data_IF_973374912577
#
_entry.id   IF_973374912577
#
_cell.length_a   1.000
_cell.length_b   1.000
_cell.length_c   1.000
_cell.angle_alpha   90.00
_cell.angle_beta   90.00
_cell.angle_gamma   90.00
#
_symmetry.space_group_name_H-M   'P 1'
#
loop_
_entity.id
_entity.type
_entity.pdbx_description
1 polymer ?
#
# COMPACT_ATOMS: atom_id res chain seq x y z
N UNK A 1 -18.68 6.60 20.14
CA UNK A 1 -17.58 7.10 19.25
C UNK A 1 -17.13 6.56 17.80
N UNK A 2 -17.00 7.92 17.24
CA UNK A 2 -16.50 7.71 15.76
C UNK A 2 -15.83 6.86 15.61
N UNK A 3 -16.04 5.73 14.25
CA UNK A 3 -14.73 4.73 13.55
C UNK A 3 -13.75 5.74 13.13
N UNK A 4 -12.48 5.42 13.70
CA UNK A 4 -11.08 6.01 13.16
C UNK A 4 -10.97 5.95 11.47
N UNK A 5 -9.84 6.67 11.36
CA UNK A 5 -10.24 7.08 9.96
C UNK A 5 -8.96 5.43 9.28
N UNK A 6 -9.08 5.29 8.16
CA UNK A 6 -8.02 4.05 7.46
C UNK A 6 -7.13 5.08 6.48
N UNK A 7 -6.34 5.62 6.66
CA UNK A 7 -5.34 6.45 5.65
C UNK A 7 -4.47 5.26 5.15
N UNK A 8 -4.10 4.87 3.65
CA UNK A 8 -3.31 4.54 3.30
C UNK A 8 -2.39 4.77 2.36
N UNK A 9 -0.91 4.68 2.42
CA UNK A 9 0.41 4.77 1.29
C UNK A 9 0.09 3.89 0.36
N UNK A 10 0.11 4.37 -0.93
CA UNK A 10 0.60 3.11 -1.99
C UNK A 10 1.41 4.08 -2.83
N UNK A 11 2.31 3.01 -3.83
CA UNK A 11 3.58 3.76 -4.77
C UNK A 11 4.18 2.13 -4.85
N UNK A 12 4.90 2.29 -5.66
CA UNK A 12 6.02 1.53 -6.22
C UNK A 12 7.37 1.53 -5.37
N UNK A 13 8.48 0.44 -5.20
CA UNK A 13 9.41 0.43 -4.56
C UNK A 13 10.59 1.72 -4.35
N UNK A 14 10.73 2.24 -3.37
CA UNK A 14 11.86 3.75 -3.44
C UNK A 14 10.68 4.53 -3.30
N UNK A 15 9.31 4.53 -3.51
CA UNK A 15 8.68 6.06 -3.79
C UNK A 15 8.83 7.21 -2.48
N UNK A 16 9.42 6.47 -1.60
CA UNK A 16 9.81 6.98 0.29
C UNK A 16 8.01 6.86 0.42
N UNK A 17 7.17 6.00 0.22
CA UNK A 17 5.36 5.87 0.97
C UNK A 17 5.43 5.53 2.32
N UNK A 18 6.45 4.52 2.86
CA UNK A 18 7.04 4.13 4.56
C UNK A 18 7.72 4.88 4.98
N UNK A 19 8.12 6.14 4.54
CA UNK A 19 9.02 7.25 5.14
C UNK A 19 7.46 8.29 5.98
N UNK A 20 6.80 8.33 5.01
CA UNK A 20 5.67 9.56 4.88
C UNK A 20 4.50 8.89 5.46
N UNK A 21 4.07 7.54 5.31
CA UNK A 21 3.26 6.85 5.87
C UNK A 21 3.84 6.98 7.76
N UNK A 22 4.69 6.39 7.78
CA UNK A 22 5.40 6.75 9.21
C UNK A 22 5.77 7.78 10.07
N UNK A 23 5.36 8.89 9.13
CA UNK A 23 5.70 10.81 9.71
C UNK A 23 4.46 10.80 9.97
N UNK A 24 3.23 10.49 9.08
CA UNK A 24 1.80 10.95 9.38
C UNK A 24 1.48 10.25 10.38
N UNK A 25 1.42 8.85 10.52
CA UNK A 25 1.18 8.16 12.02
C UNK A 25 1.99 8.65 13.22
N UNK A 26 2.91 9.12 12.85
CA UNK A 26 3.74 9.87 14.36
C UNK A 26 3.22 11.17 14.53
N UNK A 27 2.79 12.40 13.67
CA UNK A 27 2.09 13.57 13.50
C UNK A 27 0.86 13.70 14.24
N UNK A 28 0.22 12.36 13.64
CA UNK A 28 -1.83 12.47 14.45
C UNK A 28 -1.85 10.86 15.24
N UNK A 29 -1.03 10.53 16.14
CA UNK A 29 -1.05 9.64 17.21
C UNK A 29 -1.95 8.53 16.61
N UNK A 30 -1.62 8.52 15.35
CA UNK A 30 -2.22 7.19 14.68
C UNK A 30 -1.64 5.38 14.88
N UNK A 31 -2.21 4.73 14.46
CA UNK A 31 -1.91 2.97 14.45
C UNK A 31 -0.96 3.03 13.06
N UNK A 32 0.11 3.00 12.99
CA UNK A 32 0.87 2.40 12.04
C UNK A 32 0.88 0.94 11.83
N UNK A 33 0.51 0.75 10.34
CA UNK A 33 0.67 -0.25 9.98
C UNK A 33 1.16 -0.96 8.62
N UNK A 34 1.40 -2.15 8.26
CA UNK A 34 1.97 -2.23 7.07
C UNK A 34 1.41 -3.56 6.21
N UNK A 35 1.57 -4.23 4.64
CA UNK A 35 1.25 -5.23 4.52
C UNK A 35 2.46 -5.18 3.40
N UNK A 36 2.89 -6.42 3.20
CA UNK A 36 2.71 -7.61 3.91
C UNK A 36 2.86 -7.64 4.59
N UNK A 37 2.56 -8.42 6.23
CA UNK A 37 3.51 -8.96 7.61
C UNK A 37 3.66 -8.49 8.84
N UNK A 38 2.39 -7.76 8.96
CA UNK A 38 2.38 -7.01 10.23
C UNK A 38 1.12 -7.70 10.84
N UNK A 39 0.78 -9.14 11.35
CA UNK A 39 0.57 -10.01 12.28
C UNK A 39 1.67 -11.05 12.40
N UNK A 40 1.58 -12.07 13.06
CA UNK A 40 2.04 -13.42 13.60
C UNK A 40 1.70 -14.53 12.50
N UNK A 41 0.93 -14.33 11.80
CA UNK A 41 0.67 -15.16 10.48
C UNK A 41 1.70 -14.41 8.97
N UNK A 42 1.11 -13.20 9.54
CA UNK A 42 1.60 -12.53 8.25
C UNK A 42 3.47 -12.58 7.98
N UNK A 43 3.41 -12.39 9.86
CA UNK A 43 5.22 -12.65 9.20
C UNK A 43 5.96 -14.12 8.63
N UNK A 44 5.22 -14.73 8.75
CA UNK A 44 5.05 -16.36 8.04
C UNK A 44 4.96 -15.74 6.40
N UNK A 45 4.26 -15.44 6.33
CA UNK A 45 3.41 -15.33 5.31
C UNK A 45 4.35 -14.22 3.84
N UNK A 46 4.80 -13.10 5.00
CA UNK A 46 6.05 -12.00 4.02
C UNK A 46 7.38 -13.38 3.76
N UNK A 47 7.64 -14.09 4.48
CA UNK A 47 8.82 -14.62 4.84
C UNK A 47 8.56 -15.51 2.61
N UNK A 48 8.08 -16.32 2.24
CA UNK A 48 7.77 -16.72 1.41
C UNK A 48 7.36 -16.02 0.87
N UNK A 49 6.35 -14.87 0.54
CA UNK A 49 6.33 -13.68 -0.46
C UNK A 49 7.82 -12.80 -0.94
N UNK A 50 8.50 -13.01 -0.73
CA UNK A 50 9.78 -11.94 -0.33
C UNK A 50 10.75 -12.71 -0.58
N UNK A 51 10.96 -14.54 -0.66
CA UNK A 51 11.77 -15.18 -0.89
C UNK A 51 11.57 -15.47 -2.52
N UNK A 52 12.82 -14.76 -2.85
CA UNK A 52 13.30 -14.81 -4.42
C UNK A 52 13.67 -16.19 -4.77
N UNK A 53 13.59 -17.01 -3.71
CA UNK A 53 14.64 -18.56 -4.36
C UNK A 53 12.95 -19.66 -4.20
N UNK A 54 11.53 -19.35 -3.87
CA UNK A 54 10.77 -20.57 -3.93
C UNK A 54 9.86 -19.77 -5.06
N UNK A 55 9.86 -20.68 -6.45
CA UNK A 55 9.28 -20.31 -7.21
C UNK A 55 7.35 -20.81 -7.05
N UNK A 56 6.71 -19.41 -7.46
CA UNK A 56 5.64 -19.29 -7.09
C UNK A 56 4.66 -18.51 -8.35
N UNK A 57 3.32 -19.24 -8.57
CA UNK A 57 2.67 -18.82 -10.00
C UNK A 57 2.28 -17.80 -9.49
N UNK A 58 1.89 -16.47 -10.15
CA UNK A 58 1.06 -15.52 -9.92
C UNK A 58 0.06 -15.19 -9.25
N UNK A 59 -1.06 -16.10 -9.25
CA UNK A 59 -2.26 -16.18 -8.68
C UNK A 59 -1.90 -16.71 -7.13
N UNK A 60 -1.01 -17.96 -7.18
CA UNK A 60 -0.67 -17.75 -5.72
C UNK A 60 -0.54 -16.83 -5.05
N UNK A 61 1.05 -16.20 -5.63
CA UNK A 61 1.62 -14.83 -4.93
C UNK A 61 0.20 -13.69 -4.55
N UNK A 62 -0.97 -13.97 -5.30
CA UNK A 62 -1.84 -12.52 -5.20
C UNK A 62 -2.91 -13.33 -4.11
N UNK A 63 -3.16 -14.99 -3.93
CA UNK A 63 -3.80 -15.40 -2.74
C UNK A 63 -3.23 -15.77 -1.60
N UNK A 64 -1.83 -15.44 -1.37
CA UNK A 64 -0.97 -15.27 -0.09
C UNK A 64 -1.03 -14.00 0.26
N UNK A 65 -0.92 -13.02 -0.39
CA UNK A 65 -1.49 -11.64 -0.35
C UNK A 65 -3.10 -10.98 0.34
N UNK A 66 -3.83 -11.51 -0.43
CA UNK A 66 -5.20 -11.55 -0.03
C UNK A 66 -5.30 -12.28 1.26
N UNK A 67 -4.19 -13.35 1.62
CA UNK A 67 -4.65 -14.29 3.17
C UNK A 67 -4.25 -13.07 4.11
N UNK A 68 -3.13 -12.59 4.17
CA UNK A 68 -2.58 -11.86 5.43
C UNK A 68 -3.45 -10.93 5.24
N UNK A 69 -3.68 -10.09 3.96
CA UNK A 69 -4.65 -9.21 4.09
C UNK A 69 -5.84 -9.23 5.10
N UNK A 70 -6.57 -10.30 4.81
CA UNK A 70 -8.00 -10.50 5.58
C UNK A 70 -7.49 -10.86 6.96
N UNK A 71 -6.95 -11.89 7.40
CA UNK A 71 -6.16 -11.82 9.06
C UNK A 71 -5.65 -10.74 9.24
N UNK A 72 -4.93 -9.24 8.36
CA UNK A 72 -4.39 -8.18 9.12
C UNK A 72 -5.79 -7.52 9.04
N UNK A 73 -6.75 -6.88 8.50
CA UNK A 73 -7.58 -6.59 8.24
C UNK A 73 -8.52 -6.61 9.77
N UNK A 74 -9.15 -7.92 9.91
CA UNK A 74 -10.13 -8.37 11.03
C UNK A 74 -9.26 -8.72 12.39
N UNK A 75 -7.60 -8.70 12.03
CA UNK A 75 -6.91 -8.82 13.97
C UNK A 75 -6.70 -7.42 14.17
N UNK A 76 -6.00 -6.66 13.40
CA UNK A 76 -5.38 -5.10 13.75
C UNK A 76 -6.01 -4.18 12.99
N UNK A 77 -6.80 -3.65 11.80
CA UNK A 77 -7.32 -2.76 11.07
C UNK A 77 -8.59 -2.38 12.12
N UNK A 78 -9.47 -3.01 11.66
CA UNK A 78 -10.84 -3.11 11.88
C UNK A 78 -11.17 -2.94 13.51
N UNK A 79 -10.36 -3.92 14.48
CA UNK A 79 -10.46 -3.05 15.80
C UNK A 79 -9.69 -1.98 16.46
N UNK A 80 -8.80 -1.63 16.03
CA UNK A 80 -7.72 -0.35 16.09
C UNK A 80 -9.52 0.93 15.64
N UNK A 81 -9.75 1.09 14.25
CA UNK A 81 -10.79 1.91 13.91
C UNK A 81 -12.18 1.57 14.43
N UNK A 82 -12.53 0.54 15.04
CA UNK A 82 -13.62 0.10 15.93
C UNK A 82 -13.83 0.98 17.10
N UNK A 83 -12.15 1.35 17.95
CA UNK A 83 -11.93 1.35 18.90
C UNK A 83 -11.99 3.32 18.59
N UNK A 84 -11.95 3.67 17.64
CA UNK A 84 -11.88 5.39 17.18
C UNK A 84 -10.65 5.65 16.62
N UNK A 85 -9.23 4.91 17.26
CA UNK A 85 -8.10 4.85 16.48
C UNK A 85 -8.03 5.04 14.87
N UNK A 86 -7.33 5.80 14.75
CA UNK A 86 -6.98 6.00 13.16
C UNK A 86 -5.83 5.16 12.80
N UNK A 87 -6.02 5.17 11.71
CA UNK A 87 -4.58 3.67 11.33
C UNK A 87 -4.05 4.40 9.66
N UNK A 88 -2.74 4.32 9.52
CA UNK A 88 -2.00 4.79 8.68
C UNK A 88 -1.31 3.71 8.40
N UNK A 89 -1.79 2.94 6.67
CA UNK A 89 -1.23 1.89 6.65
C UNK A 89 -0.49 2.16 5.41
N UNK A 90 1.12 1.40 5.23
CA UNK A 90 1.89 1.11 4.37
C UNK A 90 1.27 0.38 3.48
N UNK A 91 0.98 0.24 2.21
CA UNK A 91 0.15 -0.57 1.24
C UNK A 91 -0.84 -1.48 1.90
N UNK A 92 -1.69 -1.17 0.85
CA UNK A 92 -3.45 -2.13 1.16
C UNK A 92 -3.56 -2.68 -0.43
N UNK A 93 -4.73 -3.33 -0.69
CA UNK A 93 -5.65 -3.96 -1.49
C UNK A 93 -4.92 -3.29 -2.85
N UNK A 94 -4.66 -1.83 -3.42
CA UNK A 94 -4.15 -1.53 -4.75
C UNK A 94 -2.85 -1.77 -4.95
N UNK A 95 -1.74 -2.23 -3.94
CA UNK A 95 -0.83 -2.91 -4.42
C UNK A 95 -0.72 -4.50 -4.88
N UNK A 96 -1.86 -5.22 -4.16
CA UNK A 96 -2.31 -6.31 -4.87
C UNK A 96 -2.66 -6.20 -6.39
N UNK A 97 -3.77 -5.27 -6.53
CA UNK A 97 -4.13 -5.17 -7.97
C UNK A 97 -2.57 -4.38 -9.14
N UNK A 98 -1.98 -3.51 -8.72
CA UNK A 98 -1.35 -3.13 -9.26
C UNK A 98 0.14 -4.39 -9.61
N UNK A 99 0.05 -4.75 -8.33
CA UNK A 99 1.50 -6.01 -8.72
C UNK A 99 0.90 -6.95 -9.33
N UNK A 100 0.12 -7.51 -8.64
CA UNK A 100 -0.40 -9.20 -9.34
C UNK A 100 -1.05 -8.99 -10.44
N UNK A 101 -2.08 -8.11 -10.55
CA UNK A 101 -3.02 -7.51 -11.76
C UNK A 101 -2.12 -6.95 -12.94
N UNK A 102 -1.52 -5.78 -12.79
CA UNK A 102 -1.25 -4.86 -13.91
C UNK A 102 0.09 -5.44 -14.64
N UNK A 103 0.98 -6.15 -12.96
CA UNK A 103 2.47 -6.29 -13.42
C UNK A 103 2.45 -7.79 -13.77
N UNK A 104 2.06 -8.58 -12.82
CA UNK A 104 1.87 -10.35 -13.39
C UNK A 104 0.95 -10.99 -14.44
N UNK A 105 -0.22 -9.91 -14.81
CA UNK A 105 -1.06 -10.85 -15.59
C UNK A 105 -1.86 -11.12 -15.55
N UNK A 106 -2.38 -11.52 -13.55
CA UNK A 106 -3.64 -11.92 -13.16
C UNK A 106 -4.73 -11.15 -13.36
N UNK A 107 -6.05 -11.89 -13.17
CA UNK A 107 -7.25 -10.82 -13.89
C UNK A 107 -7.36 -10.29 -12.75
N UNK A 108 -7.97 -9.01 -13.32
CA UNK A 108 -8.01 -7.95 -12.67
C UNK A 108 -9.70 -8.25 -11.79
N UNK A 109 -10.77 -8.62 -12.52
CA UNK A 109 -11.81 -8.94 -12.34
C UNK A 109 -12.23 -9.95 -10.87
N UNK A 110 -11.08 -11.22 -11.67
CA UNK A 110 -11.04 -12.06 -9.89
C UNK A 110 -10.53 -11.64 -9.34
N UNK A 111 -9.24 -10.59 -9.58
CA UNK A 111 -8.86 -10.22 -8.30
C UNK A 111 -9.24 -9.33 -7.68
N UNK A 112 -10.06 -8.51 -7.94
CA UNK A 112 -11.21 -7.48 -7.48
C UNK A 112 -12.47 -8.17 -6.73
N UNK A 113 -13.02 -9.43 -6.65
CA UNK A 113 -13.52 -10.16 -6.22
C UNK A 113 -13.21 -10.89 -5.02
N UNK A 114 -11.98 -11.27 -5.14
CA UNK A 114 -10.80 -11.97 -4.03
C UNK A 114 -10.55 -10.75 -3.09
N UNK A 115 -10.62 -9.31 -3.30
CA UNK A 115 -9.75 -7.91 -2.83
C UNK A 115 -10.94 -7.74 -1.83
N UNK A 116 -12.27 -8.09 -2.53
CA UNK A 116 -13.49 -7.38 -1.85
C UNK A 116 -14.22 -8.57 -0.72
N UNK A 117 -13.40 -10.08 -0.67
CA UNK A 117 -13.88 -10.80 -0.12
C UNK A 117 -12.73 -10.88 1.16
N UNK A 118 -11.47 -10.43 0.85
CA UNK A 118 -10.60 -10.48 2.30
C UNK A 118 -10.69 -9.09 2.68
N UNK A 119 -11.54 -8.04 3.02
CA UNK A 119 -11.39 -6.74 3.67
C UNK A 119 -12.60 -6.34 3.47
N UNK A 120 -13.69 -7.26 2.63
CA UNK A 120 -15.49 -6.64 3.27
C UNK A 120 -15.63 -5.38 3.27
N UNK A 121 -16.07 -4.51 4.25
CA UNK A 121 -15.94 -2.85 4.43
C UNK A 121 -14.99 -1.96 4.89
N UNK A 122 -13.72 -2.64 5.19
CA UNK A 122 -13.19 -1.76 5.34
C UNK A 122 -11.87 -1.25 4.15
N UNK A 123 -13.03 -0.42 3.41
CA UNK A 123 -12.31 0.76 2.99
C UNK A 123 -11.69 2.20 3.30
N UNK A 124 -10.26 2.07 2.80
CA UNK A 124 -9.69 3.18 3.03
C UNK A 124 -10.71 4.68 2.63
N UNK A 125 -10.39 5.73 3.62
CA UNK A 125 -10.94 7.09 3.76
C UNK A 125 -10.36 7.68 3.05
N UNK A 126 -8.79 7.77 2.32
CA UNK A 126 -7.98 8.59 1.18
C UNK A 126 -6.79 7.65 1.10
N UNK A 127 -6.41 7.41 -0.11
CA UNK A 127 -5.19 6.72 -0.27
C UNK A 127 -4.35 7.76 -1.08
N UNK A 128 -2.97 7.86 -0.52
CA UNK A 128 -1.90 8.63 -0.95
C UNK A 128 -1.07 7.93 -2.20
N UNK A 129 -1.06 8.16 -3.64
CA UNK A 129 -0.11 7.52 -4.11
C UNK A 129 0.87 8.63 -4.18
N UNK A 130 2.08 7.99 -3.82
CA UNK A 130 3.65 8.61 -4.04
C UNK A 130 3.91 8.39 -5.50
N UNK A 131 3.78 8.88 -6.42
CA UNK A 131 4.54 8.98 -7.85
C UNK A 131 5.91 8.80 -8.01
N UNK A 132 6.41 7.99 -8.32
CA UNK A 132 7.71 8.46 -9.12
C UNK A 132 8.05 7.89 -10.69
N UNK A 133 8.79 8.26 -11.09
CA UNK A 133 9.67 7.78 -12.40
C UNK A 133 10.53 6.85 -12.13
N UNK A 134 10.20 5.62 -12.80
CA UNK A 134 11.31 4.18 -12.65
C UNK A 134 12.63 4.86 -12.63
N UNK A 135 13.27 5.59 -13.17
CA UNK A 135 14.76 5.80 -13.05
C UNK A 135 14.82 6.24 -11.91
N UNK A 136 14.57 7.32 -11.29
CA UNK A 136 14.47 7.70 -10.19
C UNK A 136 13.97 6.65 -8.76
N UNK A 137 13.30 5.28 -9.13
CA UNK A 137 13.20 4.48 -8.51
C UNK A 137 14.25 3.71 -8.34
N UNK A 138 14.75 3.37 -9.68
CA UNK A 138 16.15 2.56 -9.98
C UNK A 138 17.27 3.05 -9.07
N UNK A 139 17.80 4.52 -9.11
CA UNK A 139 18.82 5.16 -8.80
C UNK A 139 18.75 5.24 -6.71
N UNK A 140 17.88 4.93 -6.33
CA UNK A 140 16.92 4.90 -4.65
C UNK A 140 17.75 3.63 -4.30
N UNK A 141 17.34 2.95 -5.18
CA UNK A 141 17.18 1.58 -5.05
C UNK A 141 18.43 0.49 -5.17
N UNK A 142 19.22 1.33 -5.77
CA UNK A 142 20.76 0.31 -6.21
C UNK A 142 21.83 0.87 -5.04
N UNK A 143 20.65 0.66 -3.82
CA UNK A 143 21.99 0.83 -2.77
C UNK A 143 21.54 -0.31 -1.24
N UNK A 144 20.32 -1.24 -1.73
CA UNK A 144 19.56 -2.66 -0.87
C UNK A 144 19.75 -3.62 -1.96
N UNK A 145 19.59 -4.77 -0.92
CA UNK A 145 19.60 -6.20 -1.22
C UNK A 145 17.82 -6.00 -1.58
N UNK A 146 17.89 -6.91 -3.22
CA UNK A 146 16.36 -6.68 -4.06
C UNK A 146 15.66 -7.81 -3.25
N UNK A 147 14.64 -8.29 -3.09
CA UNK A 147 13.90 -8.77 -3.28
C UNK A 147 12.67 -9.09 -4.14
N UNK A 148 11.80 -10.32 -4.10
CA UNK A 148 11.59 -11.14 -5.76
C UNK A 148 10.69 -9.80 -6.15
N UNK A 149 10.50 -8.87 -5.98
CA UNK A 149 9.47 -8.06 -6.85
C UNK A 149 10.54 -7.07 -6.91
N UNK A 150 11.29 -6.33 -6.35
CA UNK A 150 12.81 -5.66 -6.78
C UNK A 150 13.39 -5.98 -7.57
N UNK A 151 13.53 -7.37 -8.12
CA UNK A 151 14.52 -8.44 -9.19
C UNK A 151 13.66 -8.66 -9.89
N UNK A 152 12.17 -7.82 -10.48
CA UNK A 152 11.73 -7.79 -11.95
C UNK A 152 12.12 -7.02 -12.64
N UNK A 153 11.78 -7.33 -13.98
CA UNK A 153 12.21 -6.64 -14.96
C UNK A 153 11.92 -4.90 -14.94
N UNK A 154 12.18 -4.28 -15.85
CA UNK A 154 11.56 -2.58 -16.24
C UNK A 154 10.14 -2.66 -16.49
N UNK A 155 10.31 -3.51 -18.02
CA UNK A 155 8.59 -3.61 -18.34
C UNK A 155 7.73 -3.94 -16.90
N UNK A 156 8.03 -4.68 -16.27
CA UNK A 156 6.72 -5.36 -15.11
C UNK A 156 6.74 -3.87 -13.95
N UNK A 157 7.68 -3.18 -14.02
CA UNK A 157 7.92 -2.12 -12.55
C UNK A 157 6.94 -0.51 -13.71
N UNK A 158 6.97 -0.82 -14.89
CA UNK A 158 6.46 0.27 -15.70
C UNK A 158 4.80 -0.22 -15.61
N UNK A 159 4.33 -1.33 -15.84
CA UNK A 159 2.62 -2.08 -15.59
C UNK A 159 2.81 -1.65 -14.42
N UNK A 160 3.31 -2.20 -13.17
CA UNK A 160 3.34 -1.91 -12.03
C UNK A 160 2.70 -0.26 -11.13
N UNK A 161 3.35 0.79 -11.97
CA UNK A 161 3.60 1.95 -11.98
C UNK A 161 2.10 2.53 -12.28
N UNK A 162 1.61 1.86 -14.04
CA UNK A 162 0.25 2.58 -15.03
C UNK A 162 -0.73 1.97 -14.26
N UNK A 163 -0.46 0.79 -13.66
CA UNK A 163 -1.62 0.40 -12.60
C UNK A 163 -1.94 1.11 -11.75
N UNK A 164 -1.01 1.90 -10.89
CA UNK A 164 -1.31 2.48 -9.74
C UNK A 164 -2.45 4.15 -10.27
N UNK A 165 -1.36 4.10 -11.20
CA UNK A 165 -1.93 5.42 -12.20
C UNK A 165 -3.48 5.54 -12.57
N UNK A 166 -3.83 4.22 -13.11
CA UNK A 166 -5.35 3.99 -13.95
C UNK A 166 -6.34 3.83 -12.13
N UNK A 167 -5.77 3.16 -11.47
CA UNK A 167 -6.59 3.31 -10.40
C UNK A 167 -6.65 4.14 -9.65
N UNK A 168 -5.68 5.42 -9.42
CA UNK A 168 -6.21 6.41 -9.27
C UNK A 168 -7.27 7.60 -9.65
N UNK A 169 -7.13 7.28 -11.31
CA UNK A 169 -8.10 7.60 -11.55
C UNK A 169 -9.29 7.32 -11.93
N UNK A 170 -9.72 5.96 -11.41
CA UNK A 170 -10.86 5.47 -11.33
C UNK A 170 -11.24 6.04 -9.76
N UNK A 171 -10.55 5.29 -8.89
CA UNK A 171 -11.21 5.73 -7.54
C UNK A 171 -11.34 7.58 -7.20
N UNK A 172 -10.77 8.09 -7.89
CA UNK A 172 -11.07 10.09 -8.16
C UNK A 172 -10.87 10.12 -6.59
N UNK A 173 -11.40 11.27 -6.33
CA UNK A 173 -11.51 11.97 -5.06
C UNK A 173 -11.12 11.14 -3.76
N UNK A 174 -11.02 9.42 -3.96
CA UNK A 174 -10.56 9.27 -3.05
C UNK A 174 -9.46 8.72 -2.54
N UNK A 175 -8.95 9.44 -3.71
CA UNK A 175 -7.12 9.09 -3.92
C UNK A 175 -6.33 10.64 -4.15
N UNK A 176 -5.36 10.77 -3.40
CA UNK A 176 -3.93 11.89 -3.78
C UNK A 176 -3.24 11.30 -4.36
N UNK A 177 -2.93 11.97 -5.49
CA UNK A 177 -1.47 11.53 -6.16
C UNK A 177 -0.32 12.88 -6.12
N UNK A 178 0.62 12.32 -5.34
CA UNK A 178 1.53 13.14 -5.17
C UNK A 178 3.07 12.78 -5.58
N UNK A 179 4.04 13.83 -6.44
CA UNK A 179 5.16 13.76 -7.27
C UNK A 179 6.30 13.51 -6.01
N UNK A 180 6.60 11.91 -5.90
CA UNK A 180 7.28 11.73 -4.96
C UNK A 180 9.04 12.31 -5.64
N UNK A 181 8.97 12.37 -6.77
CA UNK A 181 10.35 13.20 -7.43
C UNK A 181 10.80 13.77 -6.74
N UNK A 182 10.34 14.92 -5.94
CA UNK A 182 10.79 15.98 -5.52
C UNK A 182 11.21 15.63 -3.98
N UNK A 183 11.79 17.13 -3.12
CA UNK A 183 12.11 16.45 -1.75
C UNK A 183 11.57 15.89 -0.49
N UNK A 184 11.76 15.25 -0.25
CA UNK A 184 10.97 14.66 1.10
C UNK A 184 10.06 15.62 1.70
N UNK A 185 10.47 16.95 2.64
CA UNK A 185 9.82 18.17 2.84
C UNK A 185 9.10 18.53 1.75
N UNK A 186 8.83 18.61 0.47
CA UNK A 186 7.67 19.52 -0.38
C UNK A 186 6.50 18.25 -0.44
N UNK A 187 7.28 16.80 -0.41
CA UNK A 187 6.18 15.60 -0.51
C UNK A 187 5.57 15.34 0.60
N UNK A 188 6.38 16.06 1.92
CA UNK A 188 5.30 16.28 3.44
C UNK A 188 4.47 17.15 3.59
N UNK A 189 4.91 18.48 2.71
CA UNK A 189 4.03 19.50 2.40
C UNK A 189 2.76 19.53 2.07
N UNK A 190 2.90 18.70 1.18
CA UNK A 190 1.82 18.62 0.15
C UNK A 190 0.85 17.36 0.87
N UNK A 191 1.35 16.81 0.82
CA UNK A 191 0.06 15.71 1.98
C UNK A 191 -0.04 16.06 3.25
N UNK A 192 0.51 16.97 4.03
CA UNK A 192 0.03 17.52 4.91
C UNK A 192 -1.33 18.56 4.83
N UNK A 193 -0.99 19.14 3.77
CA UNK A 193 -1.86 20.47 3.25
C UNK A 193 -3.68 18.94 2.80
N UNK A 194 -3.53 18.27 1.78
CA UNK A 194 -4.60 17.36 1.35
C UNK A 194 -4.87 16.93 3.23
N UNK A 195 -4.28 16.20 3.95
CA UNK A 195 -5.14 15.94 5.42
C UNK A 195 -5.63 16.85 6.53
N UNK A 196 -5.09 18.06 6.24
CA UNK A 196 -5.65 19.14 6.94
C UNK A 196 -7.34 19.69 6.93
N UNK A 197 -7.89 18.79 5.84
CA UNK A 197 -9.22 18.64 5.43
C UNK A 197 -9.94 17.33 6.13
N UNK A 198 -9.39 16.54 6.81
CA UNK A 198 -9.65 15.28 7.34
C UNK A 198 -10.12 15.87 8.78
N UNK A 199 -10.89 15.28 9.13
CA UNK A 199 -11.56 14.86 10.65
C UNK A 199 -10.93 14.05 11.45
N UNK A 200 -9.67 13.82 12.14
CA UNK A 200 -8.94 12.85 12.91
C UNK A 200 -9.89 12.99 13.81
N UNK A 201 -9.25 11.72 14.66
CA UNK A 201 -10.34 11.53 16.15
C UNK A 201 -9.38 12.34 16.92
N UNK A 202 -8.05 12.45 16.87
CA UNK A 202 -7.62 12.65 17.60
C UNK A 202 -6.39 13.77 18.12
N UNK A 203 -7.48 15.25 16.82
CA UNK A 203 -6.54 16.58 16.72
C UNK A 203 -7.35 17.44 17.40
#
# INVERSE_FOLDING_TARGET
MSRGLLLVFEGIDASGKSTQARRVAELHDAHFAFEPGDSPLGVDLRRWLLDASTPMKPETEALLMLSDRSHHVHTVIEPALGRGRDVVLDRYFASTLAYQGYGRGVDLADLRAATELAIGTCQPDLTILIDIDLDVANDRRARDAKDRFESADLDFHARVRGGYLDLAHEFGDRWFVVDGSRSEDEVARDIDERLAVLAWTHG
#
